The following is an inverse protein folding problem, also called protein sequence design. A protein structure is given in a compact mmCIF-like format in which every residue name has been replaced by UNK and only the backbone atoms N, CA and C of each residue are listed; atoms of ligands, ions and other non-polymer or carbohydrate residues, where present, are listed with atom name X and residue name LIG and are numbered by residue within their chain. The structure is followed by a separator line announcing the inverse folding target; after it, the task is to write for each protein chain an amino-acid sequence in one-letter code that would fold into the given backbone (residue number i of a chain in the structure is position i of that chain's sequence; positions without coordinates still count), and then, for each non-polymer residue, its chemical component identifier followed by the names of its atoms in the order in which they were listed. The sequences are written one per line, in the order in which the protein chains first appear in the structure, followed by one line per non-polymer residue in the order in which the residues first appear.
data_IF_901930686702
#
_entry.id   IF_901930686702
#
_cell.length_a   1.000
_cell.length_b   1.000
_cell.length_c   1.000
_cell.angle_alpha   90.00
_cell.angle_beta   90.00
_cell.angle_gamma   90.00
#
_symmetry.space_group_name_H-M   'P 1'
#
loop_
_entity.id
_entity.type
_entity.pdbx_description
1 polymer ?
#
# COMPACT_ATOMS: atom_id res chain seq x y z
N UNK A 1 -67.65 12.67 -24.41
CA UNK A 1 -66.47 14.14 -24.97
C UNK A 1 -65.74 14.22 -23.03
N UNK A 2 -64.48 13.65 -22.78
CA UNK A 2 -63.89 13.77 -21.46
C UNK A 2 -62.77 12.82 -21.15
N UNK A 3 -61.80 12.91 -22.50
CA UNK A 3 -60.90 11.48 -21.97
C UNK A 3 -59.67 12.34 -22.08
N UNK A 4 -59.36 13.14 -22.62
CA UNK A 4 -57.64 13.82 -22.68
C UNK A 4 -57.39 14.55 -21.62
N UNK A 5 -57.84 14.73 -20.91
CA UNK A 5 -57.37 15.68 -19.29
C UNK A 5 -56.53 15.11 -18.59
N UNK A 6 -56.63 13.63 -18.07
CA UNK A 6 -55.79 13.36 -17.41
C UNK A 6 -54.44 12.81 -18.07
N UNK A 7 -54.24 12.54 -19.04
CA UNK A 7 -53.04 12.17 -19.51
C UNK A 7 -51.80 13.04 -19.87
N UNK A 8 -51.94 14.42 -19.23
CA UNK A 8 -50.89 15.67 -19.90
C UNK A 8 -50.93 15.88 -17.96
N UNK A 9 -51.25 15.37 -17.15
CA UNK A 9 -51.66 15.67 -15.48
C UNK A 9 -50.00 14.75 -15.27
N UNK A 10 -49.76 13.74 -15.37
CA UNK A 10 -49.17 12.40 -15.29
C UNK A 10 -47.54 12.80 -15.36
N UNK A 11 -47.47 13.55 -16.91
CA UNK A 11 -46.51 13.69 -17.10
C UNK A 11 -45.26 14.97 -16.64
N UNK A 12 -46.14 15.90 -15.69
CA UNK A 12 -46.08 16.96 -15.22
C UNK A 12 -45.35 16.21 -14.04
N UNK A 13 -46.12 15.58 -12.63
CA UNK A 13 -44.94 14.87 -11.80
C UNK A 13 -43.62 14.15 -11.90
N UNK A 14 -43.89 13.28 -13.40
CA UNK A 14 -42.53 12.89 -13.25
C UNK A 14 -40.91 13.60 -13.32
N UNK A 15 -41.18 14.58 -14.27
CA UNK A 15 -40.28 15.68 -13.89
C UNK A 15 -39.70 16.04 -13.10
N UNK A 16 -40.75 16.33 -12.09
CA UNK A 16 -39.99 16.94 -10.48
C UNK A 16 -39.66 16.01 -9.80
N UNK A 17 -39.67 14.98 -10.13
CA UNK A 17 -38.63 13.66 -9.40
C UNK A 17 -37.44 13.04 -9.67
N UNK A 18 -37.03 13.93 -10.79
CA UNK A 18 -35.95 13.39 -11.04
C UNK A 18 -34.89 14.87 -11.23
N UNK A 19 -35.08 15.66 -10.21
CA UNK A 19 -34.20 16.78 -9.25
C UNK A 19 -33.46 16.65 -8.10
N UNK A 20 -34.04 15.26 -7.64
CA UNK A 20 -33.26 15.78 -6.39
C UNK A 20 -32.31 14.75 -5.77
N UNK A 21 -31.81 14.18 -6.64
CA UNK A 21 -30.36 13.26 -6.21
C UNK A 21 -29.44 13.57 -6.52
N UNK A 22 -28.75 14.71 -6.71
CA UNK A 22 -27.29 15.15 -7.21
C UNK A 22 -26.43 16.03 -5.37
N UNK A 23 -26.79 14.89 -4.22
CA UNK A 23 -25.93 15.27 -3.20
C UNK A 23 -24.67 15.20 -3.19
N UNK A 24 -23.66 15.62 -3.99
CA UNK A 24 -22.69 15.63 -4.10
C UNK A 24 -22.31 15.45 -3.14
N UNK A 25 -21.84 14.08 -2.49
CA UNK A 25 -20.76 13.83 -1.54
C UNK A 25 -19.49 14.15 -1.62
N UNK A 26 -19.20 15.55 -1.72
CA UNK A 26 -17.72 16.40 -1.17
C UNK A 26 -17.75 16.48 -0.15
N UNK A 27 -17.58 15.57 0.47
CA UNK A 27 -17.21 14.79 1.69
C UNK A 27 -15.65 14.49 2.01
N UNK A 28 -14.90 15.16 2.60
CA UNK A 28 -13.22 15.33 3.31
C UNK A 28 -12.39 14.99 1.73
N UNK A 29 -12.35 15.53 0.83
CA UNK A 29 -10.76 15.76 0.41
C UNK A 29 -10.59 16.85 1.09
N UNK A 30 -9.90 16.56 2.44
CA UNK A 30 -8.56 17.78 3.27
C UNK A 30 -8.20 18.41 2.66
N UNK A 31 -8.43 19.55 2.10
CA UNK A 31 -8.14 20.97 1.61
C UNK A 31 -6.69 21.34 2.74
N UNK A 32 -5.56 20.77 1.82
CA UNK A 32 -3.99 20.96 2.54
C UNK A 32 -3.67 19.78 3.94
N UNK A 33 -2.99 18.92 2.94
CA UNK A 33 -2.08 17.99 4.25
C UNK A 33 -1.57 19.01 4.72
N UNK A 34 -1.07 19.06 6.07
CA UNK A 34 0.30 19.59 6.61
C UNK A 34 0.75 18.67 6.21
N UNK A 35 2.38 19.16 5.72
CA UNK A 35 3.86 18.45 5.35
C UNK A 35 3.57 17.64 6.90
N UNK A 36 3.64 16.49 6.72
CA UNK A 36 4.18 15.49 7.40
C UNK A 36 5.73 15.76 8.23
N UNK A 37 5.59 16.22 8.87
CA UNK A 37 6.63 15.72 9.84
C UNK A 37 7.75 14.83 9.05
N UNK A 38 9.21 15.10 8.79
CA UNK A 38 10.16 13.90 7.66
C UNK A 38 9.77 13.22 9.13
N UNK A 39 9.47 11.93 8.60
CA UNK A 39 9.49 10.68 9.17
C UNK A 39 10.94 10.00 9.27
N UNK A 40 11.46 10.69 11.32
CA UNK A 40 12.57 10.42 11.89
C UNK A 40 12.77 8.75 11.40
N UNK A 41 13.55 8.29 10.78
CA UNK A 41 14.37 7.59 10.93
C UNK A 41 14.83 6.94 12.29
N UNK A 42 13.95 6.34 12.95
CA UNK A 42 14.56 5.71 14.35
C UNK A 42 15.28 4.81 14.51
N UNK A 43 17.20 5.14 14.31
CA UNK A 43 17.80 3.96 14.19
C UNK A 43 18.09 3.66 15.94
N UNK A 44 17.86 2.49 16.35
CA UNK A 44 18.13 2.10 17.36
C UNK A 44 19.79 1.64 17.42
N UNK A 45 20.55 2.23 18.20
CA UNK A 45 21.39 1.48 19.18
C UNK A 45 21.06 0.48 19.37
N UNK A 46 22.23 -0.70 19.86
CA UNK A 46 21.98 -2.29 19.72
C UNK A 46 21.18 -2.78 20.81
N UNK A 47 21.07 -1.94 21.60
CA UNK A 47 20.23 -2.30 22.55
C UNK A 47 19.10 -1.92 23.27
N UNK A 48 18.09 -3.19 23.48
CA UNK A 48 16.82 -2.60 24.02
C UNK A 48 15.47 -2.05 22.99
N UNK A 49 14.90 -2.68 22.57
CA UNK A 49 13.70 -2.92 22.11
C UNK A 49 12.42 -3.68 22.95
N UNK A 50 11.98 -3.03 23.45
CA UNK A 50 10.86 -3.76 24.17
C UNK A 50 9.80 -4.50 23.04
N UNK A 51 9.60 -5.85 22.38
CA UNK A 51 8.51 -6.01 21.76
C UNK A 51 7.13 -6.30 22.17
N UNK A 52 6.53 -6.20 21.53
CA UNK A 52 4.73 -6.25 22.51
C UNK A 52 4.55 -7.66 22.35
N UNK A 53 3.74 -8.41 23.47
CA UNK A 53 3.87 -9.64 23.47
C UNK A 53 2.55 -9.82 22.20
N UNK A 54 3.12 -10.62 21.08
CA UNK A 54 3.20 -11.72 20.20
C UNK A 54 3.76 -11.19 18.70
N UNK A 55 5.16 -10.65 18.79
CA UNK A 55 5.79 -10.23 17.75
C UNK A 55 6.99 -10.97 17.83
N UNK A 56 7.49 -11.12 16.70
CA UNK A 56 8.91 -11.74 16.48
C UNK A 56 9.78 -11.07 17.75
N UNK A 57 10.55 -12.30 18.51
CA UNK A 57 10.92 -12.23 19.82
C UNK A 57 12.43 -11.03 19.62
N UNK A 58 13.27 -11.47 18.40
CA UNK A 58 14.89 -11.02 17.82
C UNK A 58 14.95 -10.78 16.79
N UNK A 59 15.18 -9.44 16.92
CA UNK A 59 15.11 -8.58 15.54
C UNK A 59 17.19 -8.77 15.22
N UNK A 60 17.23 -10.08 14.05
CA UNK A 60 18.64 -9.94 14.24
C UNK A 60 19.35 -8.72 13.45
N UNK A 61 20.64 -8.24 14.05
CA UNK A 61 21.18 -7.55 13.15
C UNK A 61 21.41 -7.23 12.02
N UNK A 62 21.53 -6.65 11.15
CA UNK A 62 21.50 -6.20 9.68
C UNK A 62 20.46 -6.65 9.00
N UNK A 63 19.12 -5.91 9.49
CA UNK A 63 17.88 -5.78 9.46
C UNK A 63 16.79 -5.11 9.78
N UNK A 64 15.82 -5.27 8.43
CA UNK A 64 14.96 -3.66 8.43
C UNK A 64 13.71 -4.39 8.52
N UNK A 65 12.86 -3.38 9.31
CA UNK A 65 11.71 -3.89 9.80
C UNK A 65 11.04 -2.66 9.71
N UNK A 66 9.85 -3.15 9.84
CA UNK A 66 8.80 -1.93 10.03
C UNK A 66 7.54 -2.46 9.94
N UNK A 67 6.19 -1.42 9.05
CA UNK A 67 4.66 -1.78 8.77
C UNK A 67 4.68 -1.57 7.70
N UNK A 68 3.54 -2.25 6.68
CA UNK A 68 2.75 -1.77 5.53
C UNK A 68 1.44 -1.94 6.50
N UNK A 69 0.94 -0.55 5.70
CA UNK A 69 -0.96 -0.02 6.19
C UNK A 69 -1.44 0.50 5.13
N UNK A 70 -2.66 -0.10 5.10
CA UNK A 70 -3.27 0.38 4.58
C UNK A 70 -4.97 1.11 5.02
N UNK A 71 -5.41 2.00 4.77
CA UNK A 71 -6.68 2.46 5.41
C UNK A 71 -7.85 1.15 5.27
N UNK A 72 -9.06 1.26 6.31
CA UNK A 72 -10.31 -0.29 5.56
C UNK A 72 -11.08 0.26 4.96
N UNK A 73 -11.17 1.72 4.79
CA UNK A 73 -12.04 2.50 3.74
C UNK A 73 -11.53 1.91 2.44
N UNK A 74 -10.46 1.45 2.14
CA UNK A 74 -10.44 0.79 0.46
C UNK A 74 -10.21 -0.55 0.04
N UNK A 75 -10.86 -1.40 1.60
CA UNK A 75 -11.21 -2.92 1.83
C UNK A 75 -9.80 -3.79 1.81
N UNK A 76 -10.07 -5.12 1.45
CA UNK A 76 -9.40 -6.03 1.31
C UNK A 76 -8.84 -6.63 0.28
N UNK A 77 -7.70 -6.96 -0.33
CA UNK A 77 -7.36 -7.82 -1.31
C UNK A 77 -8.52 -8.80 -1.48
N UNK A 78 -8.54 -8.77 -2.88
CA UNK A 78 -9.52 -10.17 -3.19
C UNK A 78 -8.25 -11.69 -3.72
N UNK A 79 -8.49 -12.36 -3.28
CA UNK A 79 -8.19 -13.29 -3.48
C UNK A 79 -7.21 -13.90 -5.18
N UNK A 80 -8.01 -13.29 -5.94
CA UNK A 80 -7.87 -13.22 -7.29
C UNK A 80 -8.12 -12.33 -8.27
N UNK A 81 -8.03 -12.57 -9.50
CA UNK A 81 -9.02 -11.69 -10.51
C UNK A 81 -10.36 -12.07 -10.64
N UNK A 82 -11.43 -11.36 -10.58
CA UNK A 82 -12.67 -11.44 -10.61
C UNK A 82 -13.13 -12.18 -9.56
N UNK A 83 -12.43 -12.95 -8.31
CA UNK A 83 -13.01 -13.39 -6.73
C UNK A 83 -13.99 -12.18 -6.41
N UNK A 84 -14.90 -13.18 -6.25
CA UNK A 84 -15.61 -12.31 -5.09
C UNK A 84 -15.24 -12.33 -3.83
N UNK A 85 -14.29 -12.75 -3.28
CA UNK A 85 -13.91 -13.67 -2.11
C UNK A 85 -12.58 -12.49 -1.89
N UNK A 86 -12.05 -12.45 -0.27
CA UNK A 86 -11.31 -11.38 0.32
C UNK A 86 -9.79 -12.38 0.12
N UNK A 87 -8.76 -12.31 0.17
CA UNK A 87 -7.45 -13.09 0.11
C UNK A 87 -7.55 -13.45 1.60
N UNK A 88 -7.30 -15.25 1.38
CA UNK A 88 -7.20 -15.71 2.76
C UNK A 88 -6.01 -15.33 4.06
N UNK A 89 -4.61 -14.57 3.15
CA UNK A 89 -3.86 -13.72 3.72
C UNK A 89 -3.80 -12.57 2.94
N UNK A 90 -4.18 -11.56 3.67
CA UNK A 90 -3.92 -9.99 2.85
C UNK A 90 -2.68 -9.80 2.75
N UNK A 91 -2.05 -9.50 4.02
CA UNK A 91 -0.53 -9.72 4.03
C UNK A 91 -0.03 -10.21 3.30
N UNK A 92 -0.14 -11.48 2.58
CA UNK A 92 0.73 -12.32 1.76
C UNK A 92 0.97 -11.64 0.65
N UNK A 93 -0.24 -10.82 0.22
CA UNK A 93 -0.44 -10.00 -0.96
C UNK A 93 0.60 -8.82 -1.40
N UNK A 94 1.37 -8.64 -0.70
CA UNK A 94 2.42 -7.31 -0.30
C UNK A 94 3.94 -7.85 -0.13
N UNK A 95 4.44 -7.49 -0.65
CA UNK A 95 6.13 -7.40 -0.42
C UNK A 95 7.01 -6.31 0.33
N UNK A 96 7.76 -6.05 0.90
CA UNK A 96 8.64 -5.40 1.01
C UNK A 96 10.11 -6.02 -0.34
N UNK A 97 10.80 -5.31 -0.58
CA UNK A 97 12.18 -5.68 -0.82
C UNK A 97 13.30 -4.63 -0.78
N UNK A 98 14.78 -5.02 -0.46
CA UNK A 98 15.75 -4.48 0.00
C UNK A 98 16.87 -4.91 -1.83
N UNK A 99 17.29 -3.46 -2.46
CA UNK A 99 17.59 -3.53 -3.31
C UNK A 99 18.90 -2.31 -3.81
N UNK A 100 19.53 -3.04 -4.22
CA UNK A 100 21.31 -1.96 -4.23
C UNK A 100 20.97 -1.74 -5.55
N UNK A 101 22.00 -0.60 -5.71
CA UNK A 101 22.20 0.05 -7.29
C UNK A 101 23.50 -0.91 -7.81
N UNK A 102 23.80 -1.61 -8.62
CA UNK A 102 24.89 -2.52 -9.33
C UNK A 102 25.19 -1.92 -10.72
N UNK A 103 26.39 -1.45 -11.13
CA UNK A 103 26.67 -1.15 -12.30
C UNK A 103 28.09 -0.82 -12.40
N UNK A 104 28.96 -0.30 -13.49
CA UNK A 104 30.10 0.12 -13.55
C UNK A 104 30.30 1.94 -13.19
N UNK A 105 31.23 2.47 -12.57
CA UNK A 105 31.15 3.74 -12.12
C UNK A 105 30.63 4.28 -14.19
N UNK A 106 29.90 5.55 -14.00
CA UNK A 106 29.74 6.00 -15.54
C UNK A 106 28.38 5.21 -16.32
N UNK A 107 28.35 3.90 -16.07
CA UNK A 107 26.73 3.44 -16.38
C UNK A 107 25.82 4.00 -15.38
N UNK A 108 24.66 4.00 -16.67
CA UNK A 108 22.90 4.09 -15.65
C UNK A 108 22.85 2.51 -15.10
N UNK A 109 22.77 2.93 -13.52
CA UNK A 109 23.28 1.48 -12.74
C UNK A 109 21.90 1.00 -12.79
N UNK A 110 21.55 -0.58 -12.63
CA UNK A 110 20.49 -1.28 -12.51
C UNK A 110 20.42 -1.76 -11.11
N UNK A 111 19.25 -1.69 -10.83
CA UNK A 111 18.53 -1.91 -9.64
C UNK A 111 18.64 -3.57 -9.76
N UNK A 112 19.30 -4.12 -8.15
CA UNK A 112 19.07 -5.75 -8.30
C UNK A 112 18.44 -5.96 -6.65
N UNK A 113 17.95 -6.58 -6.51
CA UNK A 113 17.09 -7.36 -5.11
C UNK A 113 18.35 -7.62 -4.55
N UNK A 114 18.36 -7.34 -3.36
CA UNK A 114 19.61 -8.12 -2.38
C UNK A 114 18.53 -9.59 -1.81
N UNK A 115 17.55 -8.74 -1.04
CA UNK A 115 16.34 -9.75 -0.42
C UNK A 115 14.89 -9.02 -0.56
N UNK A 116 14.25 -10.40 -0.59
CA UNK A 116 12.93 -9.67 -0.55
C UNK A 116 11.52 -10.64 0.27
N UNK A 117 10.76 -9.74 0.89
CA UNK A 117 10.10 -10.75 1.90
C UNK A 117 9.13 -12.53 1.03
N UNK A 118 9.11 -12.28 0.00
CA UNK A 118 8.09 -13.42 -0.27
C UNK A 118 9.35 -14.50 -0.39
N UNK A 119 10.55 -14.31 -0.85
CA UNK A 119 11.65 -15.04 -0.40
C UNK A 119 11.99 -15.68 0.73
N UNK A 120 11.66 -15.31 1.63
CA UNK A 120 11.60 -15.62 3.40
C UNK A 120 9.98 -16.06 3.28
N UNK A 121 9.48 -17.51 4.00
CA UNK A 121 8.60 -17.57 4.39
C UNK A 121 8.33 -16.95 5.51
N UNK A 122 6.65 -16.77 6.34
CA UNK A 122 6.11 -15.98 7.81
C UNK A 122 6.73 -14.59 7.49
N UNK A 123 7.45 -14.00 6.75
CA UNK A 123 8.25 -12.66 7.38
C UNK A 123 7.40 -11.57 7.40
N UNK A 124 6.47 -11.76 6.45
CA UNK A 124 5.02 -10.56 6.45
C UNK A 124 3.63 -11.21 7.46
N UNK A 125 3.37 -10.58 8.48
CA UNK A 125 2.32 -10.93 9.31
C UNK A 125 1.72 -10.23 9.78
N UNK A 126 0.14 -10.38 10.28
CA UNK A 126 -0.66 -9.38 10.70
C UNK A 126 -0.38 -9.08 11.96
N UNK A 127 -0.39 -7.69 11.56
CA UNK A 127 0.21 -6.41 12.51
C UNK A 127 -1.16 -6.41 13.82
N UNK A 128 -1.19 -5.66 14.94
CA UNK A 128 -1.91 -4.94 15.78
C UNK A 128 -2.82 -4.03 14.50
N UNK A 129 -4.39 -4.28 15.20
CA UNK A 129 -5.56 -3.37 14.68
C UNK A 129 -5.37 -1.63 14.99
N UNK A 130 -4.74 -1.35 14.14
CA UNK A 130 -4.48 0.03 14.21
C UNK A 130 -5.73 1.09 13.59
N UNK A 131 -6.93 1.13 14.54
CA UNK A 131 -7.89 1.79 14.04
C UNK A 131 -8.52 1.73 12.46
N UNK A 132 -8.55 2.56 11.82
CA UNK A 132 -9.23 2.96 10.76
C UNK A 132 -7.88 1.81 9.92
N UNK A 133 -6.98 1.15 10.22
CA UNK A 133 -5.87 0.69 9.27
C UNK A 133 -5.99 -0.50 9.40
N UNK A 134 -5.78 -1.35 8.07
CA UNK A 134 -4.96 -2.61 7.91
C UNK A 134 -3.70 -2.76 8.02
N UNK A 135 -2.89 -3.42 9.02
CA UNK A 135 -1.80 -3.58 9.10
C UNK A 135 -1.07 -4.92 9.31
N UNK A 136 0.47 -4.82 8.65
CA UNK A 136 1.12 -5.75 8.26
C UNK A 136 2.47 -5.53 8.75
N UNK A 137 2.96 -6.15 9.53
CA UNK A 137 4.21 -5.77 10.17
C UNK A 137 5.40 -6.99 9.53
N UNK A 138 6.64 -6.55 9.25
CA UNK A 138 7.50 -7.02 8.29
C UNK A 138 8.83 -6.78 8.75
N UNK A 139 9.55 -8.12 8.23
CA UNK A 139 11.27 -7.72 8.69
C UNK A 139 12.07 -8.62 7.49
N UNK A 140 13.35 -7.77 7.23
CA UNK A 140 14.01 -8.19 6.22
C UNK A 140 15.37 -8.39 6.81
N UNK A 141 15.93 -10.22 7.02
CA UNK A 141 17.16 -10.00 7.85
C UNK A 141 18.15 -9.77 6.93
N UNK A 142 19.54 -10.79 7.28
CA UNK A 142 20.33 -10.46 6.39
C UNK A 142 20.57 -9.60 5.39
N UNK A 143 20.71 -8.31 5.77
CA UNK A 143 21.37 -7.38 5.30
C UNK A 143 22.60 -6.69 4.67
N UNK A 144 23.26 -7.05 3.35
CA UNK A 144 24.77 -6.70 3.60
C UNK A 144 24.71 -5.59 4.25
N UNK A 145 26.16 -5.30 4.73
CA UNK A 145 26.46 -3.97 5.90
C UNK A 145 27.28 -3.08 4.85
N UNK A 146 27.37 -2.01 5.33
CA UNK A 146 28.01 -0.76 4.42
C UNK A 146 27.78 -0.78 3.28
N UNK A 147 26.50 -0.97 3.14
CA UNK A 147 25.75 -1.13 1.76
C UNK A 147 24.39 -0.35 1.21
N UNK A 148 24.52 0.72 0.28
CA UNK A 148 22.90 1.77 0.19
C UNK A 148 22.37 1.04 0.08
N UNK A 149 20.90 0.56 0.32
CA UNK A 149 19.90 -0.37 0.17
C UNK A 149 18.71 0.76 -0.01
N UNK A 150 17.89 0.83 -0.91
CA UNK A 150 16.71 1.02 -1.50
C UNK A 150 15.12 0.55 -0.88
N UNK A 151 14.85 0.15 0.01
CA UNK A 151 13.93 -0.50 0.50
C UNK A 151 12.57 0.45 0.14
N UNK A 152 11.77 -0.82 -0.59
CA UNK A 152 10.55 -0.40 -1.24
C UNK A 152 9.62 -1.67 -0.82
N UNK A 153 8.33 -0.80 -0.73
CA UNK A 153 7.43 -1.80 -0.56
C UNK A 153 6.24 -2.05 -2.26
N UNK A 154 5.42 -3.14 -2.27
CA UNK A 154 5.00 -3.80 -3.70
C UNK A 154 3.56 -4.38 -3.67
N UNK A 155 3.00 -4.63 -4.24
CA UNK A 155 1.93 -5.93 -4.27
C UNK A 155 1.98 -6.92 -5.75
N UNK A 156 1.61 -8.17 -5.18
CA UNK A 156 1.76 -9.54 -6.01
C UNK A 156 2.96 -10.23 -5.39
N UNK A 157 2.13 -11.33 -4.91
CA UNK A 157 2.40 -12.41 -3.72
C UNK A 157 3.80 -12.90 -4.85
N UNK A 158 4.10 -14.20 -3.64
CA UNK A 158 5.91 -15.24 -3.95
C UNK A 158 5.81 -15.48 -5.17
N UNK A 159 4.79 -15.28 -6.36
CA UNK A 159 5.23 -15.94 -7.43
C UNK A 159 5.52 -14.90 -8.63
N UNK A 160 6.03 -13.67 -8.27
CA UNK A 160 5.93 -12.55 -9.44
C UNK A 160 6.69 -11.54 -8.71
N UNK A 161 7.60 -11.80 -8.80
CA UNK A 161 9.30 -11.30 -8.49
C UNK A 161 10.12 -11.75 -9.66
N UNK A 162 10.50 -11.31 -10.47
CA UNK A 162 10.90 -9.93 -10.44
C UNK A 162 10.27 -8.80 -11.44
N UNK A 163 9.33 -9.50 -11.88
CA UNK A 163 8.18 -9.16 -13.02
C UNK A 163 7.33 -8.37 -11.85
N UNK A 164 7.18 -7.52 -11.82
CA UNK A 164 6.19 -6.82 -11.49
C UNK A 164 5.09 -6.98 -12.18
N UNK A 165 4.23 -8.10 -12.29
CA UNK A 165 2.51 -8.20 -12.79
C UNK A 165 2.00 -7.04 -12.01
N UNK A 166 2.30 -5.95 -13.21
CA UNK A 166 1.35 -4.87 -12.50
C UNK A 166 -0.08 -5.06 -12.86
N UNK A 167 -0.68 -6.09 -12.70
CA UNK A 167 -1.89 -6.77 -12.56
C UNK A 167 -2.87 -6.16 -12.26
N UNK A 168 -3.44 -5.03 -13.06
CA UNK A 168 -4.25 -3.83 -12.80
C UNK A 168 -5.28 -4.19 -11.47
N UNK A 169 -5.70 -5.52 -11.38
CA UNK A 169 -6.00 -6.35 -10.78
C UNK A 169 -5.79 -5.35 -8.72
N UNK A 170 -4.05 -5.08 -9.19
CA UNK A 170 -4.04 -5.20 -7.50
C UNK A 170 -4.38 -3.70 -7.16
N UNK A 171 -3.83 -3.27 -8.32
CA UNK A 171 -3.58 -1.39 -8.07
C UNK A 171 -4.60 -0.46 -8.54
N UNK A 172 -5.71 -1.01 -9.13
CA UNK A 172 -7.03 -0.18 -9.81
C UNK A 172 -8.19 -0.71 -9.95
N UNK A 173 -8.42 -2.43 -9.74
CA UNK A 173 -9.66 -2.83 -9.42
C UNK A 173 -9.99 -2.81 -7.81
N UNK A 174 -11.70 -2.94 -7.93
CA UNK A 174 -12.35 -2.51 -6.30
C UNK A 174 -11.95 -4.36 -5.53
N UNK A 175 -11.52 -3.27 -4.20
CA UNK A 175 -11.28 -4.76 -3.38
C UNK A 175 -12.49 -4.77 -2.18
N UNK A 176 -12.66 -5.72 -1.66
CA UNK A 176 -13.71 -6.04 -0.75
C UNK A 176 -14.31 -5.67 0.71
N UNK A 177 -15.32 -5.19 0.79
CA UNK A 177 -15.63 -4.87 1.47
C UNK A 177 -15.60 -3.53 2.00
N UNK A 178 -14.68 -2.52 1.15
CA UNK A 178 -14.28 -1.49 1.67
C UNK A 178 -15.56 -0.08 0.95
N UNK A 179 -15.60 1.06 1.92
CA UNK A 179 -16.42 2.17 1.53
C UNK A 179 -15.65 3.01 0.05
N UNK A 180 -14.55 2.75 -0.21
CA UNK A 180 -13.85 3.25 -1.24
C UNK A 180 -13.04 2.27 -2.02
N UNK A 181 -13.55 0.98 -2.27
CA UNK A 181 -12.83 -0.04 -2.29
C UNK A 181 -12.12 -0.02 -4.13
N UNK A 182 -12.33 1.06 -4.26
CA UNK A 182 -11.72 1.49 -5.70
C UNK A 182 -10.94 2.76 -6.08
N UNK A 183 -9.49 3.05 -6.79
CA UNK A 183 -9.20 4.50 -6.54
C UNK A 183 -10.04 5.33 -7.51
N UNK A 184 -10.19 6.64 -7.12
CA UNK A 184 -11.13 7.64 -8.10
C UNK A 184 -10.28 7.45 -9.56
N UNK A 185 -11.14 8.10 -10.04
CA UNK A 185 -10.65 7.90 -11.92
C UNK A 185 -9.17 8.67 -12.16
N UNK A 186 -8.30 8.12 -13.06
CA UNK A 186 -7.17 8.34 -12.88
C UNK A 186 -5.94 7.97 -11.84
N UNK A 187 -6.66 7.68 -10.48
CA UNK A 187 -5.87 7.23 -9.94
C UNK A 187 -5.26 5.76 -9.68
N UNK A 188 -4.21 5.49 -8.79
CA UNK A 188 -3.82 3.84 -8.41
C UNK A 188 -3.37 3.68 -7.43
N UNK A 189 -3.23 2.32 -6.79
CA UNK A 189 -2.78 2.52 -5.69
C UNK A 189 -1.23 2.46 -5.65
N UNK A 190 -0.40 3.04 -4.65
CA UNK A 190 0.99 3.09 -4.47
C UNK A 190 1.01 2.71 -3.20
N UNK A 191 2.51 2.62 -2.85
CA UNK A 191 3.19 2.66 -1.38
C UNK A 191 3.64 4.07 -1.46
N UNK A 192 4.16 4.54 0.17
CA UNK A 192 4.86 5.81 0.10
C UNK A 192 5.62 5.07 1.58
N UNK A 193 6.53 5.93 1.64
CA UNK A 193 8.27 5.82 2.73
C UNK A 193 8.99 4.67 1.96
N UNK A 194 9.17 4.48 0.44
CA UNK A 194 10.57 4.56 -0.46
C UNK A 194 12.08 5.30 0.21
N UNK A 195 12.35 4.37 0.76
CA UNK A 195 13.88 5.34 1.49
C UNK A 195 15.02 4.21 1.38
N UNK A 196 16.20 5.17 1.13
CA UNK A 196 17.56 4.25 0.98
C UNK A 196 17.82 4.47 2.65
N UNK A 197 19.18 3.13 2.84
CA UNK A 197 18.92 2.55 4.15
C UNK A 197 20.56 2.40 4.23
N UNK A 198 21.03 2.55 4.84
CA UNK A 198 22.62 1.66 5.37
C UNK A 198 22.95 1.57 6.91
N UNK A 199 23.16 0.05 6.87
CA UNK A 199 23.02 -0.63 7.68
C UNK A 199 24.99 -0.69 8.24
N UNK A 200 24.76 -0.28 9.02
CA UNK A 200 26.36 0.02 9.82
C UNK A 200 26.53 -0.84 10.90
N UNK A 201 28.20 -0.83 11.87
CA UNK A 201 28.18 -1.98 12.82
C UNK A 201 27.51 -0.91 13.96
N UNK A 202 27.53 0.08 14.20
CA UNK A 202 26.77 1.17 14.93
C UNK A 202 25.57 1.10 14.90
N UNK A 203 24.92 0.98 13.42
CA UNK A 203 23.94 1.30 13.19
C UNK A 203 23.22 -0.04 12.75
N UNK A 204 23.27 -1.26 13.53
CA UNK A 204 22.77 -2.21 12.30
C UNK A 204 21.14 -2.77 12.04
N UNK A 205 20.36 -1.90 12.56
CA UNK A 205 19.21 -2.24 12.43
C UNK A 205 18.27 -0.91 11.94
N UNK A 206 17.31 -0.81 11.13
CA UNK A 206 16.61 0.47 10.53
C UNK A 206 14.77 0.37 10.30
N UNK A 207 14.12 1.16 11.11
CA UNK A 207 12.89 0.77 10.83
C UNK A 207 12.21 1.70 9.62
N UNK A 208 11.73 1.25 8.56
CA UNK A 208 11.08 1.72 7.32
C UNK A 208 9.34 1.44 7.18
N UNK A 209 8.63 2.10 7.34
CA UNK A 209 6.95 2.19 7.44
C UNK A 209 6.48 2.52 6.00
N UNK A 210 5.43 1.63 5.49
CA UNK A 210 4.65 1.64 4.02
C UNK A 210 3.25 2.53 4.43
N UNK A 211 3.09 3.25 3.66
CA UNK A 211 1.73 3.37 3.74
C UNK A 211 1.07 3.46 2.08
N UNK A 212 -0.02 2.74 1.99
CA UNK A 212 -0.64 2.42 0.60
C UNK A 212 -1.83 3.50 0.92
N UNK A 213 -1.61 4.82 -0.59
CA UNK A 213 -2.47 5.67 -0.61
C UNK A 213 -2.65 5.17 -2.53
N UNK A 214 -3.70 6.32 -2.69
CA UNK A 214 -4.30 6.48 -3.84
C UNK A 214 -3.43 7.96 -4.06
N UNK A 215 -2.67 7.73 -5.45
CA UNK A 215 -1.94 8.91 -6.09
C UNK A 215 -2.29 8.80 -7.64
N UNK A 216 -2.66 9.84 -7.95
CA UNK A 216 -2.71 10.35 -9.74
C UNK A 216 -1.69 9.11 -10.26
N UNK A 217 -1.92 8.56 -11.24
CA UNK A 217 -1.26 7.63 -12.45
C UNK A 217 -0.36 8.63 -13.28
N UNK A 218 1.01 7.97 -13.34
CA UNK A 218 2.01 9.16 -14.00
C UNK A 218 1.89 8.41 -15.29
N UNK A 219 0.99 9.71 -16.01
CA UNK A 219 1.44 9.45 -17.39
C UNK A 219 2.75 9.58 -17.65
N UNK A 220 3.35 8.55 -18.52
CA UNK A 220 4.63 8.47 -18.86
C UNK A 220 4.71 10.10 -19.61
N UNK A 221 6.18 10.46 -20.28
CA UNK A 221 5.85 10.93 -21.10
C UNK A 221 5.11 10.49 -22.63
N UNK A 222 4.55 11.91 -22.58
CA UNK A 222 3.64 11.74 -24.33
C UNK A 222 4.90 11.68 -25.08
#
# INVERSE_FOLDING_TARGET
MMKNVTRNFLLICSSLLLLSCTTTNIGAQEKNPKPRPKDKVIIFPSDAIRVPPGGLSVIPPYSVRGKIRWRKEYGIVPSGPATGEPAFLPCGQHFVAAMKTTGQPGSFGRLTTVASTPDIPNIIIKGPDEGGYYVCNYIIPDLPRDTSLLILAGMGGTLLLPEVDRAPYYHTSPWIGGSQPQPPSGHTRVFTGDRSVTLTGAAPRAVVDFEMVYKPMQQGPR
#
